data_IF_250738467957
#
_entry.id   IF_250738467957
#
_cell.length_a   1.000
_cell.length_b   1.000
_cell.length_c   1.000
_cell.angle_alpha   90.00
_cell.angle_beta   90.00
_cell.angle_gamma   90.00
#
_symmetry.space_group_name_H-M   'P 1'
#
loop_
_entity.id
_entity.type
_entity.pdbx_description
1 polymer ?
#
# COMPACT_ATOMS: atom_id res chain seq x y z
N UNK A 1 5.65 -9.51 7.24
CA UNK A 1 4.45 -8.88 6.08
C UNK A 1 3.31 -8.40 6.31
N UNK A 2 2.84 -7.59 7.18
CA UNK A 2 1.43 -7.24 7.87
C UNK A 2 0.55 -6.92 6.75
N UNK A 3 -0.83 -8.01 6.18
CA UNK A 3 -1.27 -7.70 5.23
C UNK A 3 -2.32 -6.77 5.44
N UNK A 4 -2.50 -5.59 4.81
CA UNK A 4 -3.30 -4.37 5.25
C UNK A 4 -4.76 -4.28 4.80
N UNK A 5 -5.04 -4.23 3.47
CA UNK A 5 -5.99 -4.58 3.09
C UNK A 5 -6.02 -5.36 1.23
N UNK A 6 -7.20 -5.92 1.46
CA UNK A 6 -7.35 -6.67 0.01
C UNK A 6 -8.35 -6.09 -0.89
N UNK A 7 -8.62 -6.40 -1.86
CA UNK A 7 -9.11 -5.83 -3.11
C UNK A 7 -9.39 -6.11 -4.30
N UNK A 8 -10.66 -7.14 -4.36
CA UNK A 8 -10.39 -7.96 -5.64
C UNK A 8 -9.38 -8.49 -6.08
N UNK A 9 -8.59 -9.10 -5.36
CA UNK A 9 -7.57 -10.15 -6.12
C UNK A 9 -5.97 -9.04 -5.79
N UNK A 10 -5.73 -7.95 -5.38
CA UNK A 10 -4.99 -6.85 -5.02
C UNK A 10 -4.61 -7.61 -3.34
N UNK A 11 -3.61 -7.48 -3.28
CA UNK A 11 -2.97 -7.47 -1.62
C UNK A 11 -2.29 -6.48 -1.51
N UNK A 12 -2.53 -5.61 -0.70
CA UNK A 12 -1.60 -4.45 -0.16
C UNK A 12 -1.14 -4.66 1.07
N UNK A 13 0.22 -4.60 1.42
CA UNK A 13 0.92 -4.65 2.77
C UNK A 13 2.24 -3.58 2.98
N UNK A 14 2.93 -3.71 3.96
CA UNK A 14 4.11 -3.34 4.18
C UNK A 14 5.09 -4.29 4.48
N UNK A 15 6.47 -4.28 4.03
CA UNK A 15 7.29 -5.06 4.54
C UNK A 15 8.17 -4.93 6.28
N UNK A 16 8.35 -6.17 7.08
CA UNK A 16 8.66 -5.02 8.06
C UNK A 16 9.99 -4.70 8.71
N UNK A 17 10.87 -3.97 7.65
CA UNK A 17 11.64 -3.18 7.69
C UNK A 17 11.18 -1.65 7.10
N UNK A 18 10.36 -1.52 6.67
CA UNK A 18 9.94 -0.22 6.72
C UNK A 18 10.44 1.31 7.23
N UNK A 19 10.89 2.35 6.39
CA UNK A 19 10.92 4.00 6.83
C UNK A 19 9.54 4.18 6.48
N UNK A 20 10.04 5.58 6.81
CA UNK A 20 9.81 6.93 6.08
C UNK A 20 10.72 7.14 4.78
N UNK A 21 9.69 7.74 3.39
CA UNK A 21 8.58 7.69 3.40
C UNK A 21 7.72 6.29 3.37
N UNK A 22 6.47 6.55 3.53
CA UNK A 22 5.16 5.07 3.73
C UNK A 22 5.39 4.51 2.47
N UNK A 23 6.05 3.76 2.66
CA UNK A 23 6.11 2.35 1.25
C UNK A 23 4.98 1.38 1.35
N UNK A 24 4.01 1.69 -0.10
CA UNK A 24 3.08 0.29 0.41
C UNK A 24 3.18 -0.87 -1.29
N UNK A 25 3.34 -2.43 -0.36
CA UNK A 25 3.70 -2.59 -1.73
C UNK A 25 2.26 -3.43 -2.10
N UNK A 26 2.32 -3.66 -3.44
CA UNK A 26 0.88 -3.93 -3.79
C UNK A 26 1.01 -5.33 -4.71
N UNK A 27 0.74 -6.12 -4.36
CA UNK A 27 0.62 -7.75 -5.39
C UNK A 27 -0.70 -7.81 -6.10
N UNK A 28 -0.59 -8.42 -7.24
CA UNK A 28 -1.58 -9.05 -8.19
C UNK A 28 -1.38 -9.64 -8.80
N UNK A 29 -2.09 -10.63 -9.11
CA UNK A 29 -1.46 -12.02 -10.21
C UNK A 29 0.02 -12.17 -10.52
N UNK A 30 0.08 -12.18 -9.28
CA UNK A 30 1.78 -12.35 -8.99
C UNK A 30 2.71 -11.21 -9.30
N UNK A 31 2.26 -9.95 -9.32
CA UNK A 31 3.23 -9.03 -10.19
C UNK A 31 3.51 -8.39 -9.21
N UNK A 32 4.65 -7.46 -9.15
CA UNK A 32 4.22 -6.59 -7.66
C UNK A 32 5.37 -4.95 -7.94
N UNK A 33 4.14 -4.36 -7.22
CA UNK A 33 5.06 -2.82 -7.77
C UNK A 33 4.80 -2.10 -6.46
N UNK A 34 5.50 -1.15 -5.89
CA UNK A 34 6.47 -0.25 -4.68
C UNK A 34 5.30 0.93 -4.76
N UNK A 35 4.85 1.81 -3.98
CA UNK A 35 3.72 2.99 -4.16
C UNK A 35 4.68 3.74 -2.56
N UNK A 36 5.33 4.94 -3.02
CA UNK A 36 5.66 5.86 -1.68
C UNK A 36 4.68 6.38 -1.86
N UNK A 37 4.22 7.01 -0.73
CA UNK A 37 3.29 7.80 -0.46
C UNK A 37 4.21 9.00 0.63
N UNK A 38 4.10 10.08 -0.52
CA UNK A 38 4.84 11.20 -0.21
C UNK A 38 3.69 11.94 0.86
N UNK A 39 3.93 12.63 1.88
CA UNK A 39 3.30 13.57 3.01
C UNK A 39 3.57 14.73 3.16
N UNK A 40 2.62 15.94 3.23
CA UNK A 40 3.38 17.30 3.34
C UNK A 40 2.05 17.72 4.12
N UNK A 41 2.46 18.21 5.26
CA UNK A 41 1.89 18.90 6.61
C UNK A 41 0.23 18.08 6.58
N UNK A 42 0.80 16.74 6.66
CA UNK A 42 0.13 15.85 7.58
C UNK A 42 -1.06 15.14 6.37
N UNK A 43 -1.08 15.33 5.17
CA UNK A 43 -1.95 14.75 3.81
C UNK A 43 -0.64 14.19 2.91
N UNK A 44 -1.89 13.25 2.14
CA UNK A 44 -1.11 12.69 0.66
C UNK A 44 -0.76 13.88 -0.16
N UNK A 45 0.10 14.31 -0.64
CA UNK A 45 0.72 15.09 -1.51
C UNK A 45 1.10 13.85 -3.10
N UNK A 46 1.77 13.58 -3.13
CA UNK A 46 2.19 12.25 -4.09
C UNK A 46 2.22 10.82 -3.66
N UNK A 47 2.26 10.39 -4.86
CA UNK A 47 2.50 8.78 -4.79
C UNK A 47 3.25 8.71 -5.93
N UNK A 48 4.48 8.23 -5.17
CA UNK A 48 6.05 7.74 -6.31
C UNK A 48 5.67 5.83 -6.61
N UNK A 49 5.54 5.67 -8.19
CA UNK A 49 5.75 4.09 -8.18
C UNK A 49 6.95 3.93 -8.61
N UNK A 50 7.35 2.41 -8.00
CA UNK A 50 8.43 2.41 -8.34
C UNK A 50 8.25 0.61 -8.20
N UNK A 51 9.63 0.01 -9.32
CA UNK A 51 9.31 -1.71 -9.59
C UNK A 51 10.34 -2.07 -8.19
N UNK A 52 9.91 -3.47 -7.81
CA UNK A 52 10.55 -4.22 -7.08
C UNK A 52 11.88 -5.00 -7.56
N UNK A 53 13.33 -4.46 -7.38
CA UNK A 53 14.07 -5.76 -7.64
C UNK A 53 13.62 -7.45 -7.50
N UNK A 54 13.70 -8.04 -9.44
CA UNK A 54 13.54 -9.48 -9.03
C UNK A 54 11.70 -9.73 -9.11
N UNK A 55 11.00 -8.94 -9.26
CA UNK A 55 9.48 -8.38 -9.56
C UNK A 55 9.16 -8.51 -10.68
N UNK A 56 8.26 -9.15 -10.98
CA UNK A 56 7.69 -8.22 -12.48
C UNK A 56 6.46 -7.31 -11.57
N UNK A 57 7.13 -6.23 -12.39
CA UNK A 57 6.12 -4.79 -12.30
C UNK A 57 4.35 -5.12 -12.36
N UNK A 58 3.44 -4.61 -11.85
CA UNK A 58 2.15 -4.84 -12.27
C UNK A 58 2.14 -3.55 -13.53
N UNK A 59 0.77 -4.40 -14.24
CA UNK A 59 0.93 -3.84 -15.39
C UNK A 59 0.06 -2.37 -15.13
N UNK A 60 0.21 -1.29 -16.20
CA UNK A 60 -0.01 -0.01 -16.06
C UNK A 60 -1.53 0.47 -15.28
N UNK A 61 -2.31 -0.60 -16.02
CA UNK A 61 -4.08 -0.70 -15.68
C UNK A 61 -3.56 -0.84 -14.18
N UNK A 62 -3.17 -1.92 -13.48
CA UNK A 62 -3.04 -2.04 -12.41
C UNK A 62 -2.91 -1.56 -11.47
N UNK A 63 -1.36 -0.96 -11.90
CA UNK A 63 -0.89 0.38 -11.25
C UNK A 63 -1.76 1.12 -11.28
N UNK A 64 -2.82 1.52 -11.76
CA UNK A 64 -3.72 2.94 -11.59
C UNK A 64 -4.70 2.65 -10.69
N UNK A 65 -5.29 1.60 -10.79
CA UNK A 65 -6.24 0.62 -9.82
C UNK A 65 -5.51 0.67 -8.47
N UNK A 66 -4.31 0.83 -8.34
CA UNK A 66 -3.85 0.37 -7.10
C UNK A 66 -3.32 1.56 -6.26
N UNK A 67 -3.22 3.13 -7.24
CA UNK A 67 -2.87 3.86 -7.05
C UNK A 67 -4.57 4.77 -6.24
N UNK A 68 -5.64 4.35 -7.39
CA UNK A 68 -6.85 4.95 -6.92
C UNK A 68 -7.12 4.34 -5.42
N UNK A 69 -6.87 3.38 -5.30
CA UNK A 69 -7.25 2.61 -4.15
C UNK A 69 -6.31 3.37 -2.86
N UNK A 70 -5.79 3.32 -2.48
CA UNK A 70 -4.19 3.93 -2.01
C UNK A 70 -4.93 5.60 -1.78
N UNK A 71 -5.16 6.37 -2.62
CA UNK A 71 -5.74 7.34 -2.76
C UNK A 71 -6.42 7.52 -1.88
N UNK A 72 -7.68 6.55 -2.26
CA UNK A 72 -8.78 6.88 -1.82
C UNK A 72 -8.86 6.19 -0.04
N UNK A 73 -7.94 5.40 0.54
CA UNK A 73 -7.62 5.03 1.82
C UNK A 73 -6.56 5.35 2.26
N UNK A 74 -5.88 6.07 2.35
CA UNK A 74 -4.67 6.45 2.44
C UNK A 74 -4.35 6.28 3.96
N UNK A 75 -5.70 7.78 4.42
CA UNK A 75 -5.71 7.48 5.75
C UNK A 75 -5.78 6.61 6.96
N UNK A 76 -6.33 5.59 6.22
CA UNK A 76 -6.70 4.59 6.97
C UNK A 76 -5.14 3.45 6.49
N UNK A 77 -4.45 3.45 5.97
CA UNK A 77 -3.18 2.71 5.44
C UNK A 77 -2.19 3.43 6.36
N UNK A 78 -2.28 5.31 6.56
CA UNK A 78 -1.13 5.43 7.34
C UNK A 78 -1.48 5.06 8.97
N UNK A 79 -2.91 4.78 9.13
CA UNK A 79 -3.36 4.45 10.66
C UNK A 79 -2.32 2.86 11.01
N UNK A 80 -2.66 2.31 9.90
CA UNK A 80 -2.36 0.89 9.89
C UNK A 80 -0.67 0.76 9.87
N UNK A 81 0.14 1.90 9.53
CA UNK A 81 1.19 1.90 9.26
C UNK A 81 1.51 2.66 10.85
N UNK A 82 0.76 3.20 11.64
CA UNK A 82 1.35 3.85 12.78
C UNK A 82 1.04 3.05 13.94
N UNK A 83 0.29 2.34 13.63
CA UNK A 83 -0.53 1.29 14.57
C UNK A 83 1.07 0.01 14.60
N UNK A 84 1.69 -0.87 13.34
CA UNK A 84 2.35 -1.11 13.76
C UNK A 84 4.14 -1.44 13.42
N UNK A 85 4.66 0.25 12.98
CA UNK A 85 5.55 0.63 13.12
C UNK A 85 6.27 1.40 14.33
N UNK A 86 5.34 2.11 14.47
CA UNK A 86 5.13 2.49 16.25
C UNK A 86 4.77 2.57 17.31
N UNK A 87 2.84 1.96 17.06
CA UNK A 87 3.09 2.00 18.59
C UNK A 87 2.68 0.02 18.78
N UNK A 88 4.00 -0.75 17.91
CA UNK A 88 4.03 -1.85 18.18
C UNK A 88 2.94 -2.75 18.13
N UNK A 89 1.40 -2.69 17.85
CA UNK A 89 0.57 -3.27 18.29
C UNK A 89 0.18 -4.07 16.80
N UNK A 90 -0.25 -5.27 17.07
CA UNK A 90 -0.86 -6.05 15.64
C UNK A 90 -1.87 -5.77 14.83
N UNK A 91 -2.11 -5.77 13.47
CA UNK A 91 -3.24 -5.18 12.84
C UNK A 91 -3.75 -6.71 11.92
N UNK A 92 -5.02 -6.21 11.58
CA UNK A 92 -5.68 -6.79 10.68
C UNK A 92 -5.56 -6.33 9.08
N UNK A 93 -6.05 -7.17 8.30
CA UNK A 93 -5.96 -7.07 6.82
C UNK A 93 -7.57 -6.93 7.04
N UNK A 94 -8.07 -5.62 5.83
CA UNK A 94 -9.67 -5.40 6.05
C UNK A 94 -10.08 -5.50 4.30
N UNK A 95 -11.03 -6.19 3.84
CA UNK A 95 -11.28 -7.04 2.85
C UNK A 95 -12.35 -5.71 2.05
N UNK A 96 -11.96 -5.09 1.21
CA UNK A 96 -12.85 -4.12 0.28
C UNK A 96 -13.71 -4.72 -0.66
N UNK A 97 -14.95 -5.35 -0.46
CA UNK A 97 -15.82 -5.98 -1.94
C UNK A 97 -16.58 -4.88 -2.75
N UNK A 98 -16.63 -3.62 -1.97
CA UNK A 98 -17.11 -2.00 -2.78
C UNK A 98 -16.24 -2.40 -3.52
N UNK A 99 -16.98 -1.75 -5.26
CA UNK A 99 -15.81 -1.36 -6.34
C UNK A 99 -15.34 0.40 -5.54
N UNK A 100 -14.24 0.45 -6.38
CA UNK A 100 -13.91 1.98 -6.20
C UNK A 100 -15.06 3.25 -6.67
#
# INVERSE_FOLDING_TARGET
MPKIFEYFGFIFYFYSNEHEPIHVHVLHGGKESIFDLIMMNGELAEIHVREKHGAEPLPEKDKRTAELFIRKYHKNIIDKWVKFFVMKQSIRSTNIKKKL
#
